data_IF_749187767715
#
_entry.id   IF_749187767715
#
_cell.length_a   1.000
_cell.length_b   1.000
_cell.length_c   1.000
_cell.angle_alpha   90.00
_cell.angle_beta   90.00
_cell.angle_gamma   90.00
#
_symmetry.space_group_name_H-M   'P 1'
#
loop_
_entity.id
_entity.type
_entity.pdbx_description
1 polymer ?
#
# COMPACT_ATOMS: atom_id res chain seq x y z
N UNK A 1 48.30 6.66 9.17
CA UNK A 1 47.37 7.30 8.06
C UNK A 1 46.05 6.40 8.40
N UNK A 2 45.36 6.62 9.43
CA UNK A 2 44.03 5.45 8.95
C UNK A 2 43.36 6.51 10.27
N UNK A 3 43.17 7.79 10.42
CA UNK A 3 42.74 8.41 11.06
C UNK A 3 41.15 9.44 10.66
N UNK A 4 40.96 10.05 8.83
CA UNK A 4 40.55 11.12 8.78
C UNK A 4 39.43 10.43 7.41
N UNK A 5 38.93 9.15 7.95
CA UNK A 5 37.47 8.49 6.73
C UNK A 5 36.43 8.40 7.40
N UNK A 6 36.65 8.27 8.90
CA UNK A 6 34.91 7.83 9.44
C UNK A 6 34.17 9.01 9.86
N UNK A 7 34.40 10.18 10.19
CA UNK A 7 33.58 11.92 10.39
C UNK A 7 33.23 12.31 8.72
N UNK A 8 33.56 11.92 7.73
CA UNK A 8 33.35 12.59 6.49
C UNK A 8 32.49 11.53 5.84
N UNK A 9 32.24 10.44 6.23
CA UNK A 9 31.06 9.40 5.99
C UNK A 9 29.44 9.30 6.33
N UNK A 10 29.90 9.99 7.45
CA UNK A 10 28.46 10.21 8.25
C UNK A 10 27.65 11.51 8.34
N UNK A 11 26.12 11.97 8.45
CA UNK A 11 25.43 12.85 8.62
C UNK A 11 24.49 12.06 9.37
N UNK A 12 23.65 13.96 10.38
CA UNK A 12 23.31 13.83 11.70
C UNK A 12 23.23 12.14 12.52
N UNK A 13 24.90 11.63 12.26
CA UNK A 13 25.12 10.37 13.53
C UNK A 13 24.84 9.36 12.68
N UNK A 14 24.62 9.24 11.21
CA UNK A 14 24.35 8.22 10.31
C UNK A 14 24.89 8.02 9.20
N UNK A 15 25.46 6.69 8.24
CA UNK A 15 25.76 6.77 7.38
C UNK A 15 25.57 7.82 6.03
N UNK A 16 25.93 8.65 5.24
CA UNK A 16 25.49 9.50 4.40
C UNK A 16 24.53 8.20 3.61
N UNK A 17 24.68 7.35 3.26
CA UNK A 17 23.78 6.50 2.48
C UNK A 17 22.21 6.00 3.11
N UNK A 18 22.00 6.64 4.39
CA UNK A 18 20.57 6.65 5.02
C UNK A 18 20.03 7.57 3.88
N UNK A 19 20.89 9.07 4.31
CA UNK A 19 20.27 10.15 3.54
C UNK A 19 19.93 10.23 2.00
N UNK A 20 20.56 9.53 1.37
CA UNK A 20 20.10 8.85 0.18
C UNK A 20 19.41 8.10 -0.65
N UNK A 21 19.06 6.88 0.29
CA UNK A 21 18.05 6.04 0.28
C UNK A 21 16.58 6.57 1.00
N UNK A 22 16.82 7.49 2.39
CA UNK A 22 15.32 8.13 2.69
C UNK A 22 15.18 9.09 1.69
N UNK A 23 15.78 9.96 1.08
CA UNK A 23 15.18 11.34 0.48
C UNK A 23 14.94 10.52 -0.91
N UNK A 24 15.38 9.54 -1.65
CA UNK A 24 14.90 8.88 -2.97
C UNK A 24 13.83 7.98 -2.48
N UNK A 25 13.51 7.42 -1.47
CA UNK A 25 12.08 7.10 -1.47
C UNK A 25 11.27 7.71 -1.10
N UNK A 26 11.24 8.85 -0.29
CA UNK A 26 10.25 10.16 -0.12
C UNK A 26 10.03 10.61 -1.92
N UNK A 27 10.89 10.63 -2.31
CA UNK A 27 10.29 11.24 -3.80
C UNK A 27 9.35 10.15 -4.48
N UNK A 28 10.29 9.02 -4.21
CA UNK A 28 9.61 8.08 -4.69
C UNK A 28 8.07 7.67 -4.14
N UNK A 29 7.75 7.91 -3.06
CA UNK A 29 6.40 7.98 -2.46
C UNK A 29 5.92 9.24 -2.80
N UNK A 30 6.19 9.72 -2.99
CA UNK A 30 5.43 11.59 -3.04
C UNK A 30 5.15 11.15 -4.40
N UNK A 31 5.57 10.35 -5.51
CA UNK A 31 5.53 10.09 -7.05
C UNK A 31 4.10 9.10 -7.17
N UNK A 32 4.06 7.65 -6.18
CA UNK A 32 3.55 6.97 -6.07
C UNK A 32 2.15 7.27 -5.42
N UNK A 33 2.34 8.16 -4.18
CA UNK A 33 1.29 7.95 -3.46
C UNK A 33 0.45 9.07 -4.29
N UNK A 34 1.01 10.17 -4.92
CA UNK A 34 0.08 11.42 -5.90
C UNK A 34 -0.32 10.44 -7.60
N UNK A 35 0.04 9.28 -7.89
CA UNK A 35 -0.47 9.13 -8.83
C UNK A 35 -1.29 8.13 -8.58
N UNK A 36 -1.45 7.52 -7.24
CA UNK A 36 -2.52 6.64 -6.78
C UNK A 36 -3.73 7.56 -6.46
N UNK A 37 -3.86 8.55 -5.79
CA UNK A 37 -4.47 9.49 -5.21
C UNK A 37 -5.61 10.32 -6.90
N UNK A 38 -4.84 10.18 -7.97
CA UNK A 38 -5.43 11.01 -9.24
C UNK A 38 -5.99 9.61 -10.34
N UNK A 39 -5.29 8.53 -10.20
CA UNK A 39 -5.88 7.53 -10.92
C UNK A 39 -7.17 7.05 -11.02
N UNK A 40 -7.95 6.67 -10.04
CA UNK A 40 -9.95 6.64 -10.32
C UNK A 40 -10.07 7.83 -10.51
N UNK A 41 -9.78 8.94 -10.99
CA UNK A 41 -10.22 10.03 -11.16
C UNK A 41 -10.28 10.77 -12.55
N UNK A 42 -8.83 10.69 -12.49
CA UNK A 42 -8.36 10.64 -14.15
C UNK A 42 -9.11 9.73 -15.24
N UNK A 43 -8.94 8.30 -15.01
CA UNK A 43 -9.66 7.52 -15.92
C UNK A 43 -11.05 7.50 -15.65
N UNK A 44 -11.66 8.03 -15.06
CA UNK A 44 -13.55 8.50 -14.79
C UNK A 44 -14.05 9.51 -15.19
N UNK A 45 -13.09 10.69 -15.02
CA UNK A 45 -13.82 12.09 -14.94
C UNK A 45 -12.82 12.42 -16.91
N UNK A 46 -12.00 11.73 -17.18
CA UNK A 46 -11.04 12.34 -18.64
C UNK A 46 -10.43 11.40 -19.24
N UNK A 47 -10.05 10.52 -19.07
CA UNK A 47 -9.31 9.14 -20.10
C UNK A 47 -10.38 8.04 -20.94
N UNK A 48 -12.05 7.85 -20.38
CA UNK A 48 -12.36 7.04 -20.31
C UNK A 48 -13.58 8.22 -21.47
N UNK A 49 -13.38 9.19 -21.33
CA UNK A 49 -14.47 9.58 -22.07
C UNK A 49 -14.12 9.73 -23.67
N UNK A 50 -15.30 9.28 -24.28
CA UNK A 50 -14.95 9.25 -26.17
C UNK A 50 -14.18 10.01 -26.58
N UNK A 51 -13.95 11.19 -26.78
CA UNK A 51 -12.68 12.03 -27.24
C UNK A 51 -11.62 11.85 -26.35
N UNK A 52 -11.34 11.46 -25.60
CA UNK A 52 -10.04 10.54 -24.96
C UNK A 52 -9.67 8.98 -25.25
N UNK A 53 -10.40 8.56 -24.89
CA UNK A 53 -10.49 6.68 -25.18
C UNK A 53 -9.67 6.49 -26.07
N UNK A 54 -10.44 6.82 -27.63
CA UNK A 54 -9.80 6.36 -28.76
C UNK A 54 -7.97 6.58 -29.09
N UNK A 55 -7.69 7.49 -27.97
CA UNK A 55 -6.36 8.08 -28.65
C UNK A 55 -5.27 7.49 -27.82
N UNK A 56 -5.98 6.49 -26.74
CA UNK A 56 -4.98 6.00 -25.94
C UNK A 56 -4.10 4.46 -26.33
N UNK A 57 -3.27 4.02 -26.57
CA UNK A 57 -2.63 3.35 -27.32
C UNK A 57 -2.90 1.73 -26.62
N UNK A 58 -3.85 0.62 -27.53
CA UNK A 58 -4.13 -0.54 -26.66
C UNK A 58 -5.19 -0.73 -25.84
N UNK A 59 -5.91 0.68 -25.53
CA UNK A 59 -6.99 0.72 -24.64
C UNK A 59 -8.26 -0.09 -25.30
N UNK A 60 -8.38 -0.15 -26.35
CA UNK A 60 -9.62 -0.99 -27.04
C UNK A 60 -9.09 -2.63 -26.56
N UNK A 61 -7.91 -3.03 -27.53
CA UNK A 61 -7.55 -4.25 -26.91
C UNK A 61 -7.32 -4.57 -25.68
N UNK A 62 -7.09 -3.93 -24.44
CA UNK A 62 -7.33 -4.18 -22.88
C UNK A 62 -8.52 -4.42 -22.79
N UNK A 63 -9.25 -3.36 -23.35
CA UNK A 63 -10.79 -3.76 -22.68
C UNK A 63 -11.22 -4.66 -23.20
N UNK A 64 -11.28 -5.31 -24.33
CA UNK A 64 -11.69 -6.35 -24.71
C UNK A 64 -10.80 -7.46 -23.78
N UNK A 65 -9.84 -7.41 -24.01
CA UNK A 65 -9.47 -9.03 -23.00
C UNK A 65 -9.79 -8.70 -21.66
N UNK A 66 -10.25 -7.67 -20.94
CA UNK A 66 -10.70 -7.77 -19.63
C UNK A 66 -12.08 -7.76 -19.53
N UNK A 67 -12.71 -7.83 -20.47
CA UNK A 67 -14.46 -8.13 -21.13
C UNK A 67 -14.44 -9.38 -21.55
N UNK A 68 -13.60 -10.27 -22.02
CA UNK A 68 -13.31 -11.85 -22.28
C UNK A 68 -12.87 -12.10 -21.00
N UNK A 69 -12.78 -12.08 -19.98
CA UNK A 69 -11.85 -12.47 -18.70
C UNK A 69 -13.56 -12.59 -17.90
N UNK A 70 -13.76 -11.49 -17.17
CA UNK A 70 -14.24 -10.53 -16.56
C UNK A 70 -16.23 -10.44 -16.86
N UNK A 71 -16.35 -10.05 -18.05
CA UNK A 71 -17.44 -9.76 -19.07
C UNK A 71 -17.82 -8.15 -19.12
N UNK A 72 -18.88 -8.07 -19.61
CA UNK A 72 -18.63 -6.42 -19.98
C UNK A 72 -19.11 -5.56 -19.11
N UNK A 73 -18.23 -4.44 -18.98
CA UNK A 73 -18.12 -3.42 -17.98
C UNK A 73 -18.56 -2.26 -18.44
N UNK A 74 -18.79 -1.23 -17.58
CA UNK A 74 -19.19 0.02 -17.68
C UNK A 74 -18.12 0.48 -17.56
N UNK A 75 -17.82 2.50 -17.53
CA UNK A 75 -16.74 2.67 -17.54
C UNK A 75 -15.61 2.69 -16.00
N UNK A 76 -16.53 2.97 -15.04
CA UNK A 76 -16.36 2.70 -13.81
C UNK A 76 -15.82 1.42 -13.22
N UNK A 77 -16.53 0.74 -13.58
CA UNK A 77 -15.59 -0.88 -13.57
C UNK A 77 -14.82 -0.97 -14.33
N UNK A 78 -14.70 -0.75 -15.51
CA UNK A 78 -13.39 -0.51 -16.15
C UNK A 78 -12.01 0.06 -15.65
N UNK A 79 -12.32 1.35 -15.00
CA UNK A 79 -11.63 1.77 -14.05
C UNK A 79 -10.99 1.13 -12.84
N UNK A 80 -12.17 0.78 -12.09
CA UNK A 80 -12.02 0.35 -11.00
C UNK A 80 -10.92 -1.31 -11.00
N UNK A 81 -11.28 -1.94 -12.19
CA UNK A 81 -10.41 -3.23 -12.66
C UNK A 81 -9.56 -2.52 -13.35
N UNK A 82 -8.75 -2.07 -13.69
CA UNK A 82 -7.12 -1.06 -14.39
C UNK A 82 -6.81 -1.03 -12.96
N UNK A 83 -7.00 -0.04 -12.33
CA UNK A 83 -7.02 0.37 -10.40
C UNK A 83 -6.46 -0.90 -9.77
N UNK A 84 -7.65 -1.60 -9.55
CA UNK A 84 -7.07 -3.09 -8.69
C UNK A 84 -5.77 -3.57 -9.10
N UNK A 85 -5.68 -3.87 -10.76
CA UNK A 85 -4.75 -4.53 -11.37
C UNK A 85 -3.65 -3.99 -11.24
N UNK A 86 -3.25 -2.63 -11.70
CA UNK A 86 -2.21 -1.21 -11.15
C UNK A 86 -1.65 -1.65 -9.86
N UNK A 87 -2.61 -1.62 -9.06
CA UNK A 87 -2.02 -1.33 -7.79
C UNK A 87 -1.56 -2.65 -7.17
N UNK A 88 -2.28 -3.78 -7.60
CA UNK A 88 -2.48 -5.38 -7.03
C UNK A 88 -0.61 -5.78 -7.88
N UNK A 89 -0.66 -5.59 -9.05
CA UNK A 89 0.71 -5.69 -9.44
C UNK A 89 2.00 -4.63 -8.34
N UNK A 90 1.58 -3.42 -8.15
CA UNK A 90 2.70 -2.68 -7.12
C UNK A 90 2.74 -3.63 -6.10
N UNK A 91 2.23 -4.42 -5.39
CA UNK A 91 2.28 -4.63 -3.77
C UNK A 91 2.97 -6.45 -4.31
N UNK A 92 2.90 -7.03 -5.92
CA UNK A 92 3.49 -8.62 -6.12
C UNK A 92 4.87 -8.27 -7.04
N UNK A 93 5.07 -7.17 -7.91
CA UNK A 93 6.11 -7.11 -8.55
C UNK A 93 7.41 -6.94 -7.51
N UNK A 94 7.70 -6.24 -6.38
CA UNK A 94 8.64 -6.22 -5.45
C UNK A 94 9.08 -7.59 -5.09
N UNK A 95 8.17 -8.89 -5.11
CA UNK A 95 9.08 -9.99 -4.83
C UNK A 95 9.81 -10.71 -5.88
N UNK A 96 9.64 -9.85 -7.24
CA UNK A 96 10.18 -10.29 -8.43
C UNK A 96 11.48 -9.33 -8.86
N UNK A 97 11.44 -8.30 -7.81
CA UNK A 97 12.43 -7.14 -8.08
C UNK A 97 13.73 -7.63 -6.69
N UNK A 98 13.53 -8.03 -5.59
CA UNK A 98 13.68 -8.43 -4.73
C UNK A 98 14.81 -9.49 -5.74
N UNK A 99 14.46 -10.75 -5.69
CA UNK A 99 14.88 -11.72 -6.73
C UNK A 99 16.03 -11.18 -7.49
N UNK A 100 15.55 -10.18 -8.36
CA UNK A 100 16.53 -9.77 -9.14
C UNK A 100 17.47 -9.09 -8.63
N UNK A 101 17.47 -8.09 -7.99
CA UNK A 101 18.34 -7.79 -6.89
C UNK A 101 19.22 -8.32 -6.26
N UNK A 102 18.93 -9.95 -5.42
CA UNK A 102 19.38 -10.96 -4.70
C UNK A 102 20.40 -11.48 -5.78
N UNK A 103 19.61 -11.88 -6.65
CA UNK A 103 20.50 -13.16 -7.50
C UNK A 103 21.11 -12.47 -9.54
N UNK A 104 20.28 -11.55 -9.75
CA UNK A 104 21.12 -11.08 -11.03
C UNK A 104 22.06 -10.15 -11.10
N UNK A 105 21.08 -9.09 -11.21
CA UNK A 105 21.87 -7.73 -11.10
C UNK A 105 22.51 -7.18 -9.91
N UNK A 106 22.58 -7.36 -8.78
CA UNK A 106 22.25 -6.34 -7.56
C UNK A 106 21.52 -5.60 -7.02
N UNK A 107 21.41 -5.40 -5.96
CA UNK A 107 20.73 -4.16 -5.46
C UNK A 107 20.62 -3.02 -6.28
N UNK A 108 21.62 -2.01 -6.41
CA UNK A 108 21.85 -0.96 -6.26
C UNK A 108 21.73 -0.98 -8.35
N UNK A 109 21.56 -2.01 -8.83
CA UNK A 109 21.35 -1.83 -10.27
C UNK A 109 19.94 -2.08 -10.31
N UNK A 110 19.28 -3.06 -9.73
CA UNK A 110 18.21 -3.18 -9.78
C UNK A 110 17.04 -2.00 -9.55
N UNK A 111 17.62 -1.04 -8.03
CA UNK A 111 16.82 0.36 -8.06
C UNK A 111 17.11 1.00 -8.59
N UNK A 112 18.66 1.47 -9.54
CA UNK A 112 18.72 2.24 -10.54
C UNK A 112 17.75 2.15 -11.65
N UNK A 113 17.57 0.92 -12.20
CA UNK A 113 16.75 0.27 -13.06
C UNK A 113 15.06 0.90 -13.02
N UNK A 114 14.83 0.59 -11.46
CA UNK A 114 13.34 0.85 -11.14
C UNK A 114 13.13 2.00 -11.25
N UNK A 115 14.09 2.89 -10.58
CA UNK A 115 13.70 4.51 -10.61
C UNK A 115 13.71 4.58 -11.92
N UNK A 116 14.71 4.47 -13.26
CA UNK A 116 14.55 4.87 -14.44
C UNK A 116 13.02 4.46 -15.03
N UNK A 117 12.79 3.42 -14.74
CA UNK A 117 11.77 2.93 -15.56
C UNK A 117 10.54 3.52 -14.62
N UNK A 118 10.15 3.77 -13.31
CA UNK A 118 9.31 4.58 -12.86
C UNK A 118 9.37 6.43 -13.00
N UNK A 119 10.74 6.83 -13.90
CA UNK A 119 10.62 8.42 -13.87
C UNK A 119 9.98 8.27 -15.33
N UNK A 120 10.46 7.46 -16.35
CA UNK A 120 9.85 7.22 -17.68
C UNK A 120 8.44 7.19 -17.22
N UNK A 121 8.08 6.40 -17.19
CA UNK A 121 6.38 5.65 -16.55
C UNK A 121 5.30 7.24 -15.90
N UNK A 122 6.01 7.51 -15.23
CA UNK A 122 5.48 8.83 -14.88
C UNK A 122 5.65 9.94 -15.43
N UNK A 123 6.79 10.07 -16.32
CA UNK A 123 6.78 11.11 -17.60
C UNK A 123 5.76 10.89 -18.83
N UNK A 124 5.64 9.45 -18.65
CA UNK A 124 4.68 8.86 -20.18
C UNK A 124 2.66 9.11 -19.63
N UNK A 125 2.67 8.86 -18.68
CA UNK A 125 1.44 9.36 -17.86
C UNK A 125 0.74 11.66 -17.95
N UNK A 126 1.79 12.37 -18.61
CA UNK A 126 1.90 13.28 -18.77
C UNK A 126 1.14 13.49 -20.34
N UNK A 127 0.78 12.48 -21.13
CA UNK A 127 -0.10 11.88 -22.22
C UNK A 127 -0.69 10.56 -21.84
N UNK A 128 -2.12 10.93 -22.03
CA UNK A 128 -3.54 10.21 -22.66
C UNK A 128 -2.82 8.84 -23.35
N UNK A 129 -2.11 9.07 -24.51
CA UNK A 129 -1.84 7.95 -25.62
C UNK A 129 -0.77 6.76 -25.34
N UNK A 130 -0.23 7.10 -24.36
CA UNK A 130 1.01 6.10 -23.47
C UNK A 130 0.78 5.74 -22.04
N UNK A 131 -0.68 6.26 -21.64
CA UNK A 131 -1.28 5.71 -20.60
C UNK A 131 -1.36 4.18 -20.03
N UNK A 132 -1.05 3.04 -20.75
CA UNK A 132 -1.24 1.61 -20.90
C UNK A 132 0.44 1.56 -20.70
N UNK A 133 1.61 2.32 -21.10
CA UNK A 133 2.49 2.11 -21.53
C UNK A 133 3.48 2.31 -19.92
N UNK A 134 2.53 3.44 -19.34
CA UNK A 134 3.37 3.76 -18.12
C UNK A 134 2.71 3.12 -16.92
N UNK A 135 1.86 2.56 -16.68
CA UNK A 135 1.27 1.93 -15.99
C UNK A 135 2.19 0.31 -15.85
N UNK A 136 2.71 -0.11 -16.58
CA UNK A 136 3.34 -1.13 -17.34
C UNK A 136 4.66 -0.66 -16.59
N UNK A 137 5.15 0.73 -17.24
CA UNK A 137 6.80 1.08 -16.48
C UNK A 137 6.58 1.25 -14.91
N UNK A 138 5.65 1.69 -14.56
CA UNK A 138 5.66 2.16 -13.08
C UNK A 138 5.81 0.93 -12.25
N UNK A 139 4.91 -0.24 -13.06
CA UNK A 139 4.63 -1.26 -12.27
C UNK A 139 6.48 -2.39 -12.10
N UNK A 140 6.46 -2.12 -12.99
CA UNK A 140 8.36 -2.84 -13.70
C UNK A 140 9.09 -2.24 -12.69
N UNK A 141 9.15 -0.83 -12.60
CA UNK A 141 9.97 0.09 -11.67
C UNK A 141 10.08 -0.51 -10.04
N UNK A 142 8.82 0.19 -9.93
CA UNK A 142 8.35 -0.17 -8.26
C UNK A 142 8.74 -1.35 -8.16
N UNK A 143 8.51 -2.42 -8.45
CA UNK A 143 8.99 -4.03 -8.20
C UNK A 143 10.81 -3.83 -8.16
N UNK A 144 11.47 -3.37 -8.77
CA UNK A 144 12.73 -2.90 -8.70
C UNK A 144 13.56 -1.83 -7.10
N UNK A 145 12.34 -1.11 -6.70
CA UNK A 145 12.64 0.12 -5.74
C UNK A 145 12.83 -0.70 -4.74
N UNK A 146 11.00 -1.03 -4.26
CA UNK A 146 10.19 -1.40 -2.99
C UNK A 146 11.56 -1.77 -2.28
N UNK A 147 11.40 -3.26 -2.46
CA UNK A 147 12.19 -4.40 -1.95
C UNK A 147 13.70 -4.05 -1.71
N UNK A 148 14.27 -3.20 -2.33
CA UNK A 148 15.87 -3.40 -2.50
C UNK A 148 16.26 -1.91 -1.88
N UNK A 149 15.71 -1.06 -1.61
CA UNK A 149 15.93 0.00 -1.25
C UNK A 149 16.01 -0.33 0.42
N UNK A 150 14.90 -0.98 0.85
CA UNK A 150 14.77 -1.44 2.23
C UNK A 150 16.13 -2.24 3.02
N UNK A 151 16.27 -2.97 1.92
CA UNK A 151 17.19 -3.95 2.30
C UNK A 151 18.38 -3.09 2.29
N UNK A 152 18.88 -2.41 1.52
CA UNK A 152 20.02 -1.46 1.59
C UNK A 152 20.07 -0.33 2.56
N UNK A 153 19.25 -0.21 2.85
CA UNK A 153 19.06 0.35 4.29
C UNK A 153 19.56 -0.50 5.68
N UNK A 154 19.27 -1.77 5.86
CA UNK A 154 19.79 -2.80 6.37
C UNK A 154 20.71 -3.36 6.23
N UNK A 155 21.37 -2.99 4.83
CA UNK A 155 23.58 -3.56 4.93
C UNK A 155 23.94 -2.22 5.37
N UNK A 156 23.19 -0.80 4.89
CA UNK A 156 24.94 0.18 5.85
C UNK A 156 24.97 -0.25 7.57
N UNK A 157 24.64 -1.05 7.84
CA UNK A 157 24.68 -0.96 9.64
C UNK A 157 25.41 -2.59 9.84
N UNK A 158 26.03 -2.81 10.48
CA UNK A 158 26.39 -4.04 11.10
C UNK A 158 25.38 -4.07 12.20
N UNK A 159 24.84 -5.71 12.08
CA UNK A 159 23.70 -6.42 12.71
C UNK A 159 23.94 -6.26 14.11
N UNK A 160 24.71 -5.54 15.06
CA UNK A 160 24.82 -5.63 15.69
C UNK A 160 24.45 -3.67 16.42
N UNK A 161 25.07 -3.33 15.26
CA UNK A 161 24.51 -1.66 15.43
C UNK A 161 23.20 -0.98 15.74
N UNK A 162 23.17 -0.69 17.21
CA UNK A 162 22.17 0.01 17.88
C UNK A 162 21.59 1.17 16.87
N UNK A 163 22.16 2.11 16.07
CA UNK A 163 21.57 2.57 15.12
C UNK A 163 20.92 2.47 13.90
N UNK A 164 21.01 1.34 13.60
CA UNK A 164 19.86 0.50 12.63
C UNK A 164 18.50 0.60 12.73
N UNK A 165 18.09 0.35 14.12
CA UNK A 165 16.93 0.59 14.26
C UNK A 165 16.27 2.10 14.10
N UNK A 166 16.97 2.73 14.53
CA UNK A 166 16.65 4.53 14.45
C UNK A 166 16.72 4.97 13.19
N UNK A 167 17.75 4.04 12.06
CA UNK A 167 17.66 4.07 11.36
C UNK A 167 16.44 4.12 10.22
N UNK A 168 15.99 3.16 10.26
CA UNK A 168 14.34 2.48 9.94
C UNK A 168 13.51 3.70 9.96
N UNK A 169 13.67 3.55 11.56
CA UNK A 169 12.71 4.96 12.43
C UNK A 169 12.69 6.45 11.45
N UNK A 170 14.53 7.19 11.04
CA UNK A 170 14.25 8.17 10.01
C UNK A 170 13.64 7.64 8.26
N UNK A 171 14.14 6.69 7.92
CA UNK A 171 13.67 5.84 6.63
C UNK A 171 12.25 5.94 6.33
N UNK A 172 11.62 5.91 7.62
CA UNK A 172 9.91 5.51 7.88
C UNK A 172 9.30 6.88 7.91
N UNK A 173 9.91 7.82 8.48
CA UNK A 173 9.34 9.22 8.42
C UNK A 173 9.67 9.97 7.11
N UNK A 174 10.62 9.49 6.89
CA UNK A 174 11.01 10.40 5.61
C UNK A 174 10.00 10.09 4.39
N UNK A 175 9.76 8.54 4.06
CA UNK A 175 8.75 8.24 3.48
C UNK A 175 7.16 8.68 3.55
N UNK A 176 6.93 8.31 5.04
CA UNK A 176 5.79 9.19 4.88
C UNK A 176 5.44 10.82 4.80
N UNK A 177 6.63 11.07 4.65
CA UNK A 177 6.55 12.75 4.52
C UNK A 177 6.09 12.85 2.78
N UNK A 178 6.63 11.79 1.94
CA UNK A 178 6.45 11.87 0.85
C UNK A 178 4.93 11.50 0.25
N UNK A 179 4.63 10.62 1.46
CA UNK A 179 2.93 9.99 1.19
C UNK A 179 1.94 10.98 1.34
N UNK A 180 2.23 12.26 2.49
CA UNK A 180 1.31 12.78 2.76
C UNK A 180 1.46 14.52 1.54
N UNK A 181 2.24 14.82 1.33
CA UNK A 181 2.86 15.64 0.47
C UNK A 181 2.00 15.54 -0.96
N UNK A 182 2.40 14.24 -1.10
CA UNK A 182 2.04 13.91 -2.34
C UNK A 182 0.51 14.09 -2.78
N UNK A 183 -0.52 13.92 -2.54
CA UNK A 183 -1.81 14.62 -2.61
C UNK A 183 -2.05 15.82 -2.34
N UNK A 184 -1.40 16.27 -1.60
CA UNK A 184 -1.55 17.72 -1.37
C UNK A 184 -0.86 18.87 -2.70
N UNK A 185 0.15 18.56 -3.09
CA UNK A 185 0.68 18.78 -4.22
C UNK A 185 -0.27 18.34 -5.77
N UNK A 186 0.56 17.29 -5.80
CA UNK A 186 0.13 16.58 -7.28
C UNK A 186 -1.47 16.18 -6.78
N UNK A 187 -2.28 16.18 -6.23
CA UNK A 187 -3.90 16.20 -6.19
C UNK A 187 -4.49 17.88 -6.33
N UNK A 188 -3.52 18.29 -6.01
CA UNK A 188 -4.09 19.50 -6.16
C UNK A 188 -4.54 20.06 -7.83
N UNK A 189 -3.04 20.05 -8.40
CA UNK A 189 -2.53 20.16 -9.44
C UNK A 189 -3.22 19.57 -10.35
N UNK A 190 -3.47 17.87 -10.00
CA UNK A 190 -4.12 17.16 -11.25
C UNK A 190 -5.52 17.69 -11.26
N UNK A 191 -6.78 17.87 -10.19
CA UNK A 191 -7.89 18.18 -10.31
C UNK A 191 -8.24 19.94 -10.18
N UNK A 192 -7.58 20.79 -9.96
CA UNK A 192 -7.70 22.05 -10.40
C UNK A 192 -7.04 23.10 -11.59
N UNK A 193 -5.70 22.40 -11.84
CA UNK A 193 -5.11 22.62 -12.55
C UNK A 193 -5.17 22.10 -13.94
N UNK A 194 -5.09 20.78 -14.29
CA UNK A 194 -5.39 19.72 -14.95
C UNK A 194 -4.38 18.22 -14.35
N UNK A 195 -5.46 17.62 -15.44
CA UNK A 195 -4.45 16.22 -15.09
C UNK A 195 -3.02 15.66 -15.04
N UNK A 196 -2.50 16.13 -16.40
CA UNK A 196 -1.43 16.10 -17.00
C UNK A 196 0.00 16.52 -15.92
N UNK A 197 -0.59 17.81 -15.64
CA UNK A 197 0.16 18.73 -14.55
C UNK A 197 0.63 18.03 -13.41
N UNK A 198 -0.60 17.06 -12.91
CA UNK A 198 -0.44 16.64 -11.72
C UNK A 198 0.87 15.15 -11.92
N UNK A 199 0.72 14.33 -13.02
CA UNK A 199 1.26 13.35 -13.27
C UNK A 199 2.81 13.78 -13.62
N UNK A 200 2.63 14.85 -14.55
CA UNK A 200 4.41 15.73 -14.49
C UNK A 200 5.16 16.00 -13.50
N UNK A 201 4.16 16.70 -12.33
CA UNK A 201 4.57 16.68 -10.91
C UNK A 201 5.22 15.19 -10.14
N UNK A 202 4.61 14.30 -10.72
CA UNK A 202 5.04 12.72 -10.27
C UNK A 202 6.17 12.16 -11.00
N UNK A 203 6.29 12.78 -12.08
CA UNK A 203 7.66 12.63 -12.89
C UNK A 203 8.93 13.13 -12.62
N UNK A 204 8.07 14.26 -12.14
CA UNK A 204 9.52 15.25 -11.47
C UNK A 204 9.95 15.06 -10.38
N UNK A 205 9.17 14.63 -9.62
CA UNK A 205 9.80 13.97 -8.22
C UNK A 205 10.49 12.63 -9.01
N UNK A 206 10.19 11.65 -9.15
CA UNK A 206 10.70 10.42 -9.53
C UNK A 206 12.12 11.00 -10.29
N UNK A 207 11.72 11.74 -11.28
CA UNK A 207 13.91 12.25 -11.87
C UNK A 207 14.47 12.72 -10.54
N UNK A 208 13.97 13.60 -9.74
CA UNK A 208 15.00 14.25 -8.65
C UNK A 208 15.13 12.95 -7.69
N UNK A 209 14.66 11.68 -7.21
CA UNK A 209 15.03 10.75 -6.69
C UNK A 209 15.90 10.08 -7.13
N UNK A 210 15.64 9.76 -8.74
CA UNK A 210 16.51 8.66 -9.50
C UNK A 210 18.30 9.98 -9.24
N UNK A 211 17.93 10.98 -9.60
CA UNK A 211 19.04 12.25 -9.50
C UNK A 211 20.07 12.04 -7.89
N UNK A 212 18.72 11.91 -6.91
CA UNK A 212 19.82 11.78 -5.85
C UNK A 212 20.03 10.31 -5.82
N UNK A 213 19.55 8.92 -5.92
CA UNK A 213 20.24 8.12 -6.00
C UNK A 213 21.61 7.78 -6.45
N UNK A 214 21.79 8.27 -7.90
CA UNK A 214 22.79 8.00 -8.91
C UNK A 214 23.95 9.24 -8.27
N UNK A 215 24.03 10.39 -8.00
CA UNK A 215 24.28 11.32 -7.28
C UNK A 215 25.17 10.13 -5.74
N UNK A 216 24.29 9.61 -5.50
CA UNK A 216 24.89 9.01 -3.71
C UNK A 216 25.06 7.97 -4.08
N UNK A 217 25.57 7.04 -4.92
CA UNK A 217 25.58 5.79 -5.28
C UNK A 217 27.14 5.30 -4.82
N UNK A 218 27.84 6.41 -4.15
CA UNK A 218 29.50 6.07 -3.73
C UNK A 218 29.03 6.00 -2.18
N UNK A 219 28.10 6.66 -2.07
CA UNK A 219 27.93 5.86 -0.24
C UNK A 219 26.67 4.89 0.04
N UNK A 220 26.39 4.19 -0.66
CA UNK A 220 25.97 2.68 -0.63
C UNK A 220 26.52 1.94 -0.50
N UNK A 221 25.83 0.50 0.31
CA UNK A 221 26.63 -0.79 0.09
C UNK A 221 27.48 -1.39 -0.84
N UNK A 222 28.41 -2.17 -1.10
CA UNK A 222 28.36 -2.63 -2.66
C UNK A 222 27.82 -3.74 -2.41
N UNK A 223 27.30 -3.69 -3.78
CA UNK A 223 26.44 -5.49 -4.24
C UNK A 223 26.94 -6.50 -3.98
N UNK A 224 26.73 -7.05 -2.93
CA UNK A 224 26.78 -8.65 -3.04
C UNK A 224 25.62 -9.90 -3.57
N UNK A 225 25.57 -10.21 -4.78
CA UNK A 225 24.66 -11.56 -5.25
C UNK A 225 24.76 -12.57 -3.95
N UNK A 226 23.93 -13.20 -3.32
CA UNK A 226 23.23 -13.73 -2.09
C UNK A 226 23.43 -15.46 -3.02
N UNK A 227 24.44 -16.00 -2.81
CA UNK A 227 24.64 -17.69 -3.35
C UNK A 227 23.23 -17.98 -2.93
N UNK A 228 22.97 -19.60 -3.71
CA UNK A 228 21.61 -20.07 -3.51
C UNK A 228 21.82 -20.85 -1.75
N UNK A 229 20.33 -20.60 -0.78
CA UNK A 229 20.09 -20.72 -0.04
C UNK A 229 19.85 -22.19 0.14
N UNK A 230 20.06 -23.24 0.75
CA UNK A 230 19.74 -24.29 1.33
C UNK A 230 18.04 -24.45 1.12
N UNK A 231 17.52 -25.54 0.32
CA UNK A 231 16.56 -26.00 0.82
C UNK A 231 16.34 -26.31 1.86
N UNK A 232 15.04 -25.11 2.63
CA UNK A 232 14.68 -25.70 4.14
C UNK A 232 13.51 -26.59 4.03
N UNK A 233 13.92 -27.79 4.79
CA UNK A 233 12.75 -28.57 5.10
C UNK A 233 12.20 -28.83 6.38
N UNK A 234 10.73 -28.07 6.24
CA UNK A 234 10.20 -27.80 7.65
C UNK A 234 9.42 -29.24 7.86
N UNK A 235 9.76 -29.13 9.85
CA UNK A 235 9.24 -29.97 9.85
C UNK A 235 7.53 -30.24 10.03
N UNK A 236 7.07 -31.66 10.52
CA UNK A 236 5.36 -31.31 10.34
C UNK A 236 4.87 -30.29 11.29
N UNK A 237 5.12 -30.19 12.95
CA UNK A 237 4.64 -28.99 13.35
C UNK A 237 4.78 -27.41 12.57
N UNK A 238 6.06 -27.42 11.99
CA UNK A 238 6.32 -26.21 11.30
C UNK A 238 5.50 -25.78 9.69
N UNK A 239 5.35 -26.82 9.36
CA UNK A 239 4.48 -26.85 7.92
C UNK A 239 3.00 -26.83 8.84
N UNK A 240 2.37 -27.02 9.42
CA UNK A 240 1.27 -26.73 10.18
C UNK A 240 1.15 -25.40 10.67
N UNK A 241 1.91 -24.62 11.37
CA UNK A 241 2.25 -23.55 11.59
C UNK A 241 1.88 -22.77 10.12
N UNK A 242 2.78 -23.34 9.02
CA UNK A 242 2.59 -22.40 8.21
C UNK A 242 1.25 -22.29 7.44
N UNK A 243 0.94 -23.35 7.00
CA UNK A 243 -0.59 -23.56 6.29
C UNK A 243 -1.72 -22.90 7.58
N UNK A 244 -1.28 -22.69 9.15
CA UNK A 244 -2.55 -22.05 9.65
C UNK A 244 -2.19 -20.37 9.50
N UNK A 245 -1.07 -20.05 9.16
CA UNK A 245 -0.65 -18.71 9.03
C UNK A 245 -1.34 -18.06 7.69
N UNK A 246 -1.40 -19.29 6.26
CA UNK A 246 -1.96 -18.99 5.00
C UNK A 246 -3.37 -18.78 5.25
N UNK A 247 -4.18 -19.87 6.23
CA UNK A 247 -5.62 -19.63 6.30
C UNK A 247 -5.90 -18.50 7.13
N UNK A 248 -4.79 -17.90 7.64
CA UNK A 248 -5.54 -16.02 8.42
C UNK A 248 -5.38 -15.10 7.13
N UNK A 249 -4.55 -15.51 5.93
CA UNK A 249 -4.63 -14.73 4.85
C UNK A 249 -5.48 -14.57 3.94
N UNK A 250 -6.89 -15.41 3.96
CA UNK A 250 -8.01 -15.35 3.33
C UNK A 250 -8.92 -14.63 4.06
N UNK A 251 -9.25 -14.10 5.50
CA UNK A 251 -9.98 -13.21 6.10
C UNK A 251 -9.24 -11.60 5.99
N UNK A 252 -7.92 -12.09 6.22
CA UNK A 252 -7.55 -10.66 5.57
C UNK A 252 -7.21 -10.22 4.34
N UNK A 253 -7.38 -11.02 3.54
CA UNK A 253 -7.84 -10.39 1.86
C UNK A 253 -9.27 -10.12 1.80
N UNK A 254 -10.08 -10.50 2.29
CA UNK A 254 -11.20 -9.88 1.99
C UNK A 254 -11.62 -8.36 3.31
N UNK A 255 -10.69 -8.40 4.39
CA UNK A 255 -10.91 -6.99 5.11
C UNK A 255 -9.86 -6.24 4.19
N UNK A 256 -8.76 -6.65 3.67
CA UNK A 256 -8.16 -5.70 3.09
C UNK A 256 -8.85 -5.35 1.81
N UNK A 257 -9.74 -5.84 0.85
CA UNK A 257 -10.60 -5.35 -0.16
C UNK A 257 -11.61 -4.48 0.00
N UNK A 258 -12.17 -4.71 1.69
CA UNK A 258 -13.23 -3.61 1.52
C UNK A 258 -12.20 -2.13 1.74
N UNK A 259 -11.29 -2.34 3.34
CA UNK A 259 -10.55 -1.28 3.43
C UNK A 259 -10.02 -0.51 2.35
N UNK A 260 -9.46 -1.38 1.51
CA UNK A 260 -8.95 -0.38 0.01
C UNK A 260 -9.99 0.18 -0.84
N UNK A 261 -10.81 0.00 -0.44
CA UNK A 261 -12.32 0.59 -1.39
C UNK A 261 -12.08 2.23 -0.99
N UNK A 262 -11.25 2.33 0.32
CA UNK A 262 -11.28 3.96 0.69
C UNK A 262 -10.72 4.99 -0.97
N UNK A 263 -9.29 3.71 -1.38
CA UNK A 263 -8.69 4.72 -2.17
C UNK A 263 -9.23 4.14 -3.99
N UNK A 264 -10.42 3.33 -4.14
CA UNK A 264 -10.67 2.90 -5.12
C UNK A 264 -12.64 3.95 -5.79
N UNK A 265 -13.34 3.26 -5.43
CA UNK A 265 -14.65 4.01 -5.64
C UNK A 265 -15.19 5.14 -5.06
N UNK A 266 -14.84 5.12 -3.23
CA UNK A 266 -14.81 5.91 -2.73
C UNK A 266 -14.70 7.07 -3.48
N UNK A 267 -13.24 7.50 -4.07
CA UNK A 267 -12.91 8.61 -5.01
C UNK A 267 -13.85 8.89 -5.53
N UNK A 268 -14.57 8.62 -6.67
CA UNK A 268 -15.21 8.59 -7.52
C UNK A 268 -16.58 9.00 -6.77
N UNK A 269 -17.08 8.76 -5.85
CA UNK A 269 -18.10 9.00 -5.06
C UNK A 269 -17.90 9.83 -4.13
N UNK A 270 -17.20 9.96 -3.60
CA UNK A 270 -17.05 11.25 -3.00
C UNK A 270 -16.76 12.72 -4.05
N UNK A 271 -16.41 12.28 -5.41
CA UNK A 271 -16.41 13.82 -5.83
C UNK A 271 -17.79 14.57 -6.46
N UNK A 272 -18.77 13.28 -6.22
CA UNK A 272 -19.91 14.27 -6.78
C UNK A 272 -21.38 13.50 -5.80
N UNK A 273 -21.01 12.81 -4.56
CA UNK A 273 -21.54 12.43 -3.44
C UNK A 273 -21.27 13.69 -1.54
N UNK A 274 -19.87 13.94 -2.01
CA UNK A 274 -19.93 14.80 -1.06
C UNK A 274 -19.78 16.16 -1.16
N UNK A 275 -20.16 17.26 -0.28
CA UNK A 275 -20.36 18.49 -0.09
C UNK A 275 -18.90 18.86 0.41
N UNK A 276 -18.01 18.93 -0.15
CA UNK A 276 -16.25 19.65 -0.25
C UNK A 276 -16.16 20.95 -0.25
N UNK A 277 -17.06 22.05 0.37
CA UNK A 277 -16.97 23.00 0.32
C UNK A 277 -16.87 23.78 1.32
N UNK A 278 -15.41 24.07 1.46
CA UNK A 278 -14.92 24.77 3.22
C UNK A 278 -14.87 26.31 2.88
N UNK A 279 -15.43 27.27 3.50
CA UNK A 279 -15.37 28.20 3.42
C UNK A 279 -15.39 28.78 2.44
N UNK A 280 -15.97 28.50 1.55
CA UNK A 280 -16.12 28.92 -0.20
C UNK A 280 -15.55 28.12 -0.71
N UNK A 281 -14.67 27.51 -0.80
CA UNK A 281 -13.55 27.06 -1.35
C UNK A 281 -13.79 25.22 -1.51
N UNK A 282 -13.81 24.46 -2.76
CA UNK A 282 -13.77 23.71 -2.86
C UNK A 282 -12.63 22.75 -3.07
N UNK A 283 -12.47 21.87 -1.69
CA UNK A 283 -11.29 20.94 -1.68
C UNK A 283 -10.85 19.91 -2.25
N UNK A 284 -10.07 19.91 -3.03
CA UNK A 284 -10.06 18.25 -4.08
C UNK A 284 -10.08 17.00 -2.92
N UNK A 285 -11.31 16.22 -3.96
CA UNK A 285 -11.40 15.03 -3.55
C UNK A 285 -9.93 14.36 -3.18
N UNK A 286 -8.88 14.20 -3.68
CA UNK A 286 -7.80 13.99 -3.02
C UNK A 286 -7.04 14.39 -1.95
N UNK A 287 -7.52 15.27 -1.18
CA UNK A 287 -6.83 15.94 -0.08
C UNK A 287 -7.14 14.84 1.16
N UNK A 288 -8.18 14.08 1.14
CA UNK A 288 -8.92 12.94 1.92
C UNK A 288 -7.33 11.76 2.05
N UNK A 289 -6.65 11.94 1.40
CA UNK A 289 -5.40 11.35 1.58
C UNK A 289 -4.02 11.66 2.73
N UNK A 290 -4.33 12.95 2.66
CA UNK A 290 -3.73 13.38 3.93
C UNK A 290 -4.48 13.09 5.36
N UNK A 291 -6.00 13.70 5.07
CA UNK A 291 -6.31 13.39 6.67
C UNK A 291 -6.61 11.76 6.76
N UNK A 292 -6.87 10.78 5.95
CA UNK A 292 -6.97 9.58 6.15
C UNK A 292 -5.31 8.89 7.02
N UNK A 293 -4.20 9.63 6.00
CA UNK A 293 -3.05 9.32 6.33
C UNK A 293 -2.65 9.66 8.36
N UNK A 294 -3.06 11.05 8.28
CA UNK A 294 -3.12 11.00 9.47
C UNK A 294 -3.69 10.38 10.61
N UNK A 295 -5.12 10.23 10.42
CA UNK A 295 -6.45 9.37 10.94
C UNK A 295 -5.69 7.72 11.08
N UNK A 296 -4.91 7.50 10.04
CA UNK A 296 -3.85 6.00 10.21
C UNK A 296 -3.29 6.02 11.72
N UNK A 297 -1.90 7.41 11.40
CA UNK A 297 -1.43 7.19 12.39
C UNK A 297 -1.79 7.74 14.14
N UNK A 298 -2.99 8.29 13.94
CA UNK A 298 -3.63 8.74 15.26
C UNK A 298 -4.34 6.81 15.84
N UNK A 299 -4.83 6.19 14.51
CA UNK A 299 -5.96 5.12 14.49
C UNK A 299 -4.44 3.96 15.79
N UNK A 300 -3.46 3.79 15.01
CA UNK A 300 -2.24 3.02 15.91
C UNK A 300 -1.67 3.64 16.95
N UNK A 301 -1.90 4.68 17.28
CA UNK A 301 -1.45 5.34 18.43
C UNK A 301 -2.46 5.28 19.61
N UNK A 302 -3.58 5.40 19.41
CA UNK A 302 -4.70 5.18 20.07
C UNK A 302 -4.79 4.01 20.70
N UNK A 303 -4.87 2.59 19.70
CA UNK A 303 -4.66 1.65 20.21
C UNK A 303 -3.38 1.00 20.65
N UNK A 304 -2.38 1.34 20.59
CA UNK A 304 -1.24 1.01 21.50
C UNK A 304 -1.53 1.70 22.89
N UNK A 305 -1.84 2.91 22.99
CA UNK A 305 -2.20 3.55 24.13
C UNK A 305 -3.41 2.68 25.36
N UNK A 306 -4.48 2.33 24.38
CA UNK A 306 -5.58 0.99 25.08
C UNK A 306 -4.91 0.20 25.52
N UNK A 307 -4.23 -0.60 24.35
CA UNK A 307 -3.35 -2.18 25.16
C UNK A 307 -2.09 -2.09 26.22
N UNK A 308 -1.62 -0.99 26.32
CA UNK A 308 -0.73 -0.41 27.33
C UNK A 308 -0.91 -0.42 28.71
N UNK A 309 -2.73 0.39 28.43
CA UNK A 309 -3.54 0.49 29.91
C UNK A 309 -4.22 -0.74 30.46
N UNK A 310 -4.87 -1.28 29.59
CA UNK A 310 -5.17 -2.87 29.49
C UNK A 310 -4.47 -3.79 30.05
N UNK A 311 -3.43 -3.57 29.48
CA UNK A 311 -2.30 -4.33 29.71
C UNK A 311 -1.43 -4.07 31.36
N UNK A 312 -1.89 -3.37 32.01
CA UNK A 312 -1.14 -2.85 33.20
C UNK A 312 -2.49 -3.07 34.12
N UNK A 313 -3.55 -3.33 33.50
CA UNK A 313 -4.61 -4.09 34.24
C UNK A 313 -4.59 -5.66 33.98
N UNK A 314 -3.69 -6.54 33.82
CA UNK A 314 -3.70 -7.85 33.38
C UNK A 314 -4.71 -7.94 32.46
N UNK A 315 -5.42 -7.59 31.74
CA UNK A 315 -6.70 -7.48 30.75
C UNK A 315 -6.56 -7.24 29.29
N UNK A 316 -4.93 -7.49 28.46
CA UNK A 316 -4.84 -6.88 27.33
C UNK A 316 -5.39 -8.18 26.55
N UNK A 317 -5.94 -7.54 25.44
CA UNK A 317 -6.55 -8.68 24.15
C UNK A 317 -5.88 -9.64 23.97
N UNK A 318 -6.14 -10.87 23.45
CA UNK A 318 -5.28 -11.46 22.44
C UNK A 318 -5.50 -11.00 21.12
N UNK A 319 -4.20 -11.04 20.33
CA UNK A 319 -3.78 -10.81 18.76
C UNK A 319 -5.24 -11.10 18.05
N UNK A 320 -6.12 -12.06 18.40
CA UNK A 320 -7.07 -12.63 17.45
C UNK A 320 -8.33 -11.43 18.10
N UNK A 321 -8.27 -10.81 18.94
CA UNK A 321 -9.14 -10.34 19.60
C UNK A 321 -9.36 -8.64 18.77
N UNK A 322 -7.97 -8.34 18.95
CA UNK A 322 -7.40 -7.20 18.54
C UNK A 322 -8.08 -7.33 17.18
N UNK A 323 -7.42 -8.20 16.31
CA UNK A 323 -8.07 -8.51 14.85
C UNK A 323 -9.18 -8.15 14.57
N UNK A 324 -10.15 -8.94 15.36
CA UNK A 324 -11.72 -8.63 15.39
C UNK A 324 -12.34 -7.83 15.56
N UNK A 325 -11.80 -6.77 16.45
CA UNK A 325 -11.82 -5.33 16.75
C UNK A 325 -12.09 -4.63 15.49
N UNK A 326 -10.96 -4.54 14.84
CA UNK A 326 -10.46 -4.39 13.41
C UNK A 326 -11.54 -4.18 11.97
N UNK A 327 -11.41 -5.24 12.44
CA UNK A 327 -12.65 -6.04 11.09
C UNK A 327 -13.96 -5.66 11.55
N UNK A 328 -14.52 -5.54 13.06
CA UNK A 328 -15.64 -5.16 13.00
C UNK A 328 -16.28 -3.66 13.06
N UNK A 329 -14.65 -3.02 13.01
CA UNK A 329 -14.86 -1.61 13.00
C UNK A 329 -14.78 -0.71 11.33
N UNK A 330 -14.22 -2.01 10.36
CA UNK A 330 -13.98 -1.96 9.04
C UNK A 330 -15.81 -1.74 8.62
N UNK A 331 -16.19 -3.24 8.96
CA UNK A 331 -17.46 -3.28 8.69
C UNK A 331 -18.83 -2.22 9.33
N UNK A 332 -18.37 -1.93 10.47
CA UNK A 332 -19.32 -0.54 10.91
C UNK A 332 -19.01 0.86 9.79
N UNK A 333 -17.59 0.82 9.52
CA UNK A 333 -17.30 2.34 8.80
C UNK A 333 -17.84 2.42 7.64
N UNK A 334 -18.37 0.70 6.63
CA UNK A 334 -18.73 1.14 5.50
C UNK A 334 -20.68 0.61 5.90
N UNK A 335 -20.60 0.41 6.67
CA UNK A 335 -22.38 0.36 7.17
C UNK A 335 -22.62 1.72 7.22
N UNK A 336 -21.58 2.87 8.14
CA UNK A 336 -22.00 4.48 7.80
C UNK A 336 -21.84 5.08 6.58
N UNK A 337 -20.89 4.69 6.13
CA UNK A 337 -20.65 4.78 4.51
C UNK A 337 -22.06 4.68 3.50
N UNK A 338 -22.56 3.27 3.65
CA UNK A 338 -23.82 3.51 3.63
C UNK A 338 -25.42 4.26 3.81
N UNK A 339 -25.25 4.32 5.19
CA UNK A 339 -26.52 5.27 5.51
C UNK A 339 -26.19 6.84 5.23
N UNK A 340 -24.79 7.15 5.30
CA UNK A 340 -24.58 8.78 4.92
C UNK A 340 -24.69 8.91 3.57
N UNK A 341 -24.58 7.92 2.33
CA UNK A 341 -24.75 7.92 0.88
C UNK A 341 -26.13 8.12 0.65
N UNK A 342 -27.27 7.97 1.70
CA UNK A 342 -28.70 8.23 1.72
C UNK A 342 -28.91 9.01 1.46
N UNK A 343 -27.92 10.50 2.05
CA UNK A 343 -28.19 11.84 1.79
C UNK A 343 -28.24 12.19 0.60
N UNK A 344 -28.79 13.51 -0.02
CA UNK A 344 -28.76 13.83 -1.33
C UNK A 344 -27.47 14.23 -1.41
N UNK A 345 -26.79 15.02 -0.73
CA UNK A 345 -25.03 15.78 -0.53
C UNK A 345 -24.87 15.51 0.72
N UNK A 346 -23.84 14.75 1.12
CA UNK A 346 -22.94 14.53 2.42
C UNK A 346 -22.20 15.19 2.87
N UNK A 347 -22.66 15.71 3.87
CA UNK A 347 -21.30 17.09 4.56
C UNK A 347 -19.83 16.31 4.60
N UNK A 348 -18.81 17.01 4.44
CA UNK A 348 -17.95 16.29 4.02
C UNK A 348 -17.35 16.15 5.87
N UNK A 349 -17.78 16.27 6.99
CA UNK A 349 -17.52 16.00 8.48
C UNK A 349 -17.88 14.69 8.50
N UNK A 350 -19.16 14.59 7.92
CA UNK A 350 -19.49 12.90 7.85
C UNK A 350 -18.67 11.95 7.54
N UNK A 351 -18.01 12.57 6.02
CA UNK A 351 -17.08 11.56 5.38
C UNK A 351 -15.33 11.75 5.72
N UNK A 352 -15.11 12.53 6.59
CA UNK A 352 -14.44 12.57 7.33
C UNK A 352 -14.37 11.31 8.47
N UNK A 353 -15.70 11.34 9.38
CA UNK A 353 -15.99 10.83 10.22
C UNK A 353 -15.89 9.07 10.32
N UNK A 354 -16.28 8.47 8.58
CA UNK A 354 -16.00 7.47 8.11
C UNK A 354 -14.81 7.27 8.58
N UNK A 355 -14.00 7.88 7.69
CA UNK A 355 -12.51 7.69 7.85
C UNK A 355 -11.63 7.42 9.29
N UNK A 356 -12.20 8.75 10.51
CA UNK A 356 -12.08 7.91 11.52
C UNK A 356 -12.12 6.95 11.74
N UNK A 357 -13.23 5.87 11.45
CA UNK A 357 -13.38 4.57 12.49
C UNK A 357 -12.52 3.68 11.41
N UNK A 358 -12.64 4.27 10.25
CA UNK A 358 -11.66 3.13 9.45
C UNK A 358 -10.78 3.20 9.90
N UNK A 359 -9.74 4.15 10.17
CA UNK A 359 -8.59 4.39 10.18
C UNK A 359 -8.25 4.04 11.69
N UNK A 360 -8.97 3.92 12.63
CA UNK A 360 -8.84 3.52 14.07
C UNK A 360 -8.82 2.08 14.41
N UNK A 361 -9.73 1.67 13.43
CA UNK A 361 -9.75 -0.04 13.20
C UNK A 361 -9.14 -0.46 12.38
N UNK A 362 -8.13 0.21 11.19
CA UNK A 362 -7.19 -0.26 10.46
C UNK A 362 -6.07 -0.45 11.85
N UNK A 363 -5.86 0.45 13.10
CA UNK A 363 -4.43 0.71 14.31
C UNK A 363 -4.87 -0.74 14.90
N UNK A 364 -6.26 -1.26 14.64
CA UNK A 364 -6.41 -2.57 15.48
C UNK A 364 -6.15 -3.46 14.77
N UNK A 365 -6.25 -4.01 13.45
CA UNK A 365 -6.11 -4.85 12.81
C UNK A 365 -4.69 -5.39 11.93
N UNK A 366 -3.74 -4.13 11.93
CA UNK A 366 -2.98 -4.31 10.66
C UNK A 366 -1.24 -4.57 11.88
N UNK A 367 -1.07 -3.55 12.72
CA UNK A 367 -0.02 -3.69 14.18
C UNK A 367 -0.13 -5.60 14.44
N UNK A 368 -1.37 -6.15 14.57
CA UNK A 368 -1.60 -7.41 15.45
C UNK A 368 -1.46 -8.60 14.38
N UNK A 369 -1.78 -8.05 13.44
CA UNK A 369 -1.67 -9.59 12.32
C UNK A 369 -0.20 -9.57 11.59
N UNK A 370 0.45 -8.25 11.59
CA UNK A 370 1.87 -8.34 11.43
C UNK A 370 2.57 -9.12 12.50
N UNK A 371 2.47 -8.66 13.74
CA UNK A 371 2.97 -9.34 15.34
C UNK A 371 2.98 -10.54 15.04
N UNK A 372 1.84 -11.27 14.46
CA UNK A 372 1.48 -12.79 14.71
C UNK A 372 2.24 -13.41 13.25
N UNK A 373 2.06 -12.73 12.12
CA UNK A 373 2.71 -13.43 11.69
C UNK A 373 4.44 -13.65 11.70
N UNK A 374 4.75 -12.59 12.10
CA UNK A 374 6.25 -12.72 12.67
C UNK A 374 6.48 -13.69 13.68
N UNK A 375 5.72 -13.37 14.42
CA UNK A 375 6.25 -14.17 15.99
C UNK A 375 6.08 -16.17 15.60
N UNK A 376 4.86 -15.96 14.99
CA UNK A 376 4.20 -17.56 14.89
C UNK A 376 4.88 -18.49 13.90
N UNK A 377 5.77 -17.60 12.61
CA UNK A 377 6.56 -18.08 11.41
C UNK A 377 7.71 -19.37 11.97
N UNK A 378 7.92 -20.13 11.67
CA UNK A 378 9.08 -20.93 11.49
C UNK A 378 10.33 -19.88 10.76
N UNK A 379 11.18 -19.79 12.47
CA UNK A 379 12.67 -19.20 11.74
C UNK A 379 13.36 -19.27 10.13
N UNK A 380 12.93 -20.70 9.77
CA UNK A 380 13.55 -20.56 8.71
C UNK A 380 12.98 -19.56 7.52
N UNK A 381 11.18 -19.73 7.65
CA UNK A 381 10.45 -19.10 6.55
C UNK A 381 10.18 -18.09 6.98
N UNK A 382 10.50 -17.41 8.11
CA UNK A 382 9.70 -16.04 8.44
C UNK A 382 9.75 -15.15 7.79
N UNK A 383 10.74 -14.62 6.78
CA UNK A 383 10.86 -13.45 6.47
C UNK A 383 10.41 -14.26 5.08
N UNK A 384 9.80 -15.12 4.56
CA UNK A 384 8.99 -15.47 3.15
C UNK A 384 7.54 -15.68 3.61
N UNK A 385 6.97 -15.61 5.08
CA UNK A 385 5.85 -15.50 5.33
C UNK A 385 5.38 -14.45 5.25
N UNK A 386 6.28 -13.17 5.88
CA UNK A 386 6.20 -11.24 6.01
C UNK A 386 6.33 -10.99 4.60
N UNK A 387 6.69 -12.04 3.70
CA UNK A 387 6.73 -11.37 1.89
C UNK A 387 4.80 -11.88 1.56
N UNK A 388 4.88 -13.02 1.82
CA UNK A 388 3.41 -13.20 1.38
C UNK A 388 2.33 -12.85 1.95
N UNK A 389 2.60 -12.69 3.39
CA UNK A 389 1.49 -11.36 4.11
C UNK A 389 1.55 -9.77 3.29
N UNK A 390 2.53 -9.39 2.74
CA UNK A 390 2.60 -8.14 2.12
C UNK A 390 2.00 -8.55 0.64
N UNK A 391 2.70 -9.73 -0.07
CA UNK A 391 2.14 -9.97 -1.61
C UNK A 391 -0.04 -10.39 -1.37
N UNK A 392 0.03 -10.83 0.01
CA UNK A 392 -1.73 -10.51 -0.01
C UNK A 392 -2.31 -9.39 -0.17
N UNK A 393 -1.63 -8.49 -0.39
CA UNK A 393 -2.69 -7.34 -0.77
C UNK A 393 -2.54 -6.91 -2.19
N UNK A 394 -2.09 -7.82 -2.82
CA UNK A 394 -2.36 -7.54 -4.38
C UNK A 394 -3.20 -8.55 -5.15
N UNK A 395 -3.46 -9.60 -3.63
CA UNK A 395 -4.76 -10.66 -4.10
C UNK A 395 -6.10 -9.40 -3.82
N UNK A 396 -5.82 -8.41 -2.62
CA UNK A 396 -6.94 -7.72 -2.25
C UNK A 396 -7.03 -6.66 -3.02
N UNK A 397 -6.42 -5.83 -3.58
CA UNK A 397 -6.54 -5.04 -4.84
C UNK A 397 -7.33 -5.65 -6.13
N UNK A 398 -7.36 -6.76 -6.36
CA UNK A 398 -7.56 -7.44 -7.92
C UNK A 398 -8.81 -7.93 -7.08
N UNK A 399 -9.35 -8.20 -5.85
CA UNK A 399 -10.53 -8.51 -5.66
C UNK A 399 -11.58 -7.33 -5.36
N UNK A 400 -10.90 -6.06 -4.73
CA UNK A 400 -11.50 -4.38 -4.67
C UNK A 400 -11.27 -4.01 -6.36
N UNK A 401 -10.73 -4.09 -7.02
CA UNK A 401 -10.99 -3.94 -8.65
C UNK A 401 -12.46 -4.37 -9.43
N UNK A 402 -12.06 -5.83 -9.21
CA UNK A 402 -13.58 -6.70 -9.17
C UNK A 402 -14.69 -6.23 -8.75
N UNK A 403 -14.55 -6.32 -7.48
CA UNK A 403 -15.84 -5.24 -7.11
C UNK A 403 -16.77 -3.92 -7.30
N UNK A 404 -15.72 -3.16 -7.91
CA UNK A 404 -16.34 -1.93 -8.50
C UNK A 404 -17.41 -2.17 -9.61
N UNK A 405 -17.14 -3.32 -10.18
CA UNK A 405 -18.40 -3.39 -11.30
C UNK A 405 -19.90 -3.35 -10.68
N UNK A 406 -19.90 -3.46 -9.23
CA UNK A 406 -21.38 -3.54 -8.85
C UNK A 406 -21.94 -2.13 -8.10
N UNK A 407 -21.05 -1.00 -8.34
CA UNK A 407 -20.89 0.11 -7.63
C UNK A 407 -22.08 0.88 -8.58
N UNK A 408 -22.33 0.68 -9.66
CA UNK A 408 -23.06 1.53 -11.09
C UNK A 408 -24.81 0.39 -10.79
N UNK A 409 -24.61 -1.14 -10.77
CA UNK A 409 -26.25 -1.39 -10.48
C UNK A 409 -26.92 -1.67 -9.45
N UNK A 410 -25.77 -1.34 -8.42
CA UNK A 410 -26.41 -1.44 -6.59
C UNK A 410 -26.70 0.01 -6.29
N UNK A 411 -25.89 1.07 -6.82
CA UNK A 411 -26.18 2.36 -6.26
C UNK A 411 -25.20 2.55 -4.65
N UNK A 412 -24.62 3.78 -4.61
CA UNK A 412 -23.67 3.99 -3.53
C UNK A 412 -24.04 3.35 -1.91
N UNK A 413 -25.28 3.65 -2.07
CA UNK A 413 -25.67 2.83 -0.34
C UNK A 413 -25.56 1.37 -0.37
N UNK A 414 -25.86 0.73 -1.00
CA UNK A 414 -25.26 -0.82 -1.16
C UNK A 414 -24.86 -1.31 -1.64
N UNK A 415 -23.69 -0.46 -2.61
CA UNK A 415 -22.52 -0.94 -2.68
C UNK A 415 -21.35 -0.90 -1.27
N UNK A 416 -21.89 0.62 -0.83
CA UNK A 416 -21.06 0.40 0.68
C UNK A 416 -21.68 -0.70 1.93
N UNK A 417 -22.86 -1.23 1.43
CA UNK A 417 -23.03 -1.92 2.23
C UNK A 417 -23.06 -3.63 2.08
N UNK A 418 -22.53 -3.55 0.81
CA UNK A 418 -21.72 -4.98 0.34
C UNK A 418 -20.54 -5.02 1.10
N UNK A 419 -20.17 -4.00 1.01
CA UNK A 419 -18.19 -3.53 1.17
C UNK A 419 -18.35 -3.54 2.84
N UNK A 420 -18.96 -3.25 3.55
CA UNK A 420 -18.96 -3.71 4.83
C UNK A 420 -19.27 -5.33 5.24
N UNK A 421 -20.40 -5.54 4.79
CA UNK A 421 -20.67 -7.30 4.20
C UNK A 421 -19.36 -8.17 4.21
N UNK A 422 -18.78 -7.52 3.05
CA UNK A 422 -17.20 -8.92 2.50
C UNK A 422 -16.44 -8.20 4.37
N UNK A 423 -16.38 -7.31 4.91
CA UNK A 423 -15.36 -6.84 6.13
C UNK A 423 -15.86 -7.99 7.00
N UNK A 424 -17.67 -8.14 6.85
CA UNK A 424 -18.14 -9.08 8.48
C UNK A 424 -17.97 -9.76 7.91
N UNK A 425 -18.14 -10.61 6.87
CA UNK A 425 -17.26 -11.94 6.37
C UNK A 425 -15.82 -12.36 6.98
N UNK A 426 -14.82 -11.50 6.65
CA UNK A 426 -13.79 -11.34 7.29
C UNK A 426 -13.36 -12.00 8.95
N UNK A 427 -14.24 -10.91 9.33
CA UNK A 427 -14.68 -11.49 10.92
C UNK A 427 -15.19 -12.31 11.24
N UNK A 428 -16.45 -12.63 10.43
CA UNK A 428 -16.83 -14.19 10.48
C UNK A 428 -15.93 -15.50 10.60
N UNK A 429 -15.12 -15.10 9.52
CA UNK A 429 -14.15 -16.24 9.07
C UNK A 429 -13.36 -16.76 10.15
N UNK A 430 -12.70 -15.91 10.68
CA UNK A 430 -11.88 -14.89 11.62
C UNK A 430 -12.51 -15.80 13.13
N UNK A 431 -13.71 -15.59 13.50
CA UNK A 431 -14.16 -15.81 14.52
C UNK A 431 -14.57 -17.65 14.84
N UNK A 432 -14.61 -17.86 13.63
CA UNK A 432 -15.26 -19.32 13.23
C UNK A 432 -14.27 -20.30 13.11
N UNK A 433 -12.55 -19.98 12.51
CA UNK A 433 -11.95 -20.40 12.71
C UNK A 433 -10.56 -20.48 13.55
N UNK A 434 -11.31 -19.41 14.69
CA UNK A 434 -10.45 -19.06 15.59
C UNK A 434 -10.03 -20.25 16.91
N UNK A 435 -10.29 -21.24 16.73
CA UNK A 435 -9.88 -22.31 18.00
C UNK A 435 -9.09 -23.12 16.87
N UNK A 436 -9.51 -23.51 15.86
CA UNK A 436 -8.62 -24.07 14.66
C UNK A 436 -7.56 -23.71 14.72
N UNK A 437 -7.32 -22.04 14.43
CA UNK A 437 -6.08 -21.41 14.22
C UNK A 437 -5.16 -21.67 15.26
N UNK A 438 -5.71 -20.96 16.51
CA UNK A 438 -5.03 -20.94 18.05
C UNK A 438 -4.73 -22.27 18.36
N UNK A 439 -5.08 -23.78 18.02
CA UNK A 439 -4.93 -25.00 18.35
C UNK A 439 -3.29 -25.52 17.25
N UNK A 440 -3.66 -25.06 15.94
CA UNK A 440 -2.88 -25.44 15.14
C UNK A 440 -1.30 -24.53 15.55
N UNK A 441 -1.40 -23.48 16.04
CA UNK A 441 -0.13 -22.51 16.54
C UNK A 441 0.48 -22.97 17.74
N UNK A 442 -0.18 -22.99 18.58
CA UNK A 442 -0.11 -23.74 19.99
C UNK A 442 0.49 -25.13 20.06
N UNK A 443 -0.17 -25.94 19.79
CA UNK A 443 0.29 -27.74 19.61
C UNK A 443 1.73 -27.30 18.80
N UNK A 444 2.31 -26.50 18.16
CA UNK A 444 3.57 -26.28 17.58
C UNK A 444 4.55 -25.56 17.98
N UNK A 445 3.86 -25.24 19.35
CA UNK A 445 5.60 -24.05 20.23
C UNK A 445 6.05 -25.12 20.40
N UNK A 446 7.77 -24.90 20.44
CA UNK A 446 8.86 -25.73 20.82
C UNK A 446 8.44 -25.70 22.55
N UNK A 447 8.56 -26.80 23.33
CA UNK A 447 8.55 -26.99 24.62
C UNK A 447 9.68 -26.35 24.81
N UNK A 448 9.29 -25.55 26.31
CA UNK A 448 9.88 -24.31 26.39
C UNK A 448 11.46 -24.74 27.79
#
# INVERSE_FOLDING_TARGET
MAGESSASRELFGHPRGLTVLATTEMWERFSFYGMQALLMLYMTKYLLLPEHARDVLGLAAFRSGLATLFGPMSDIAFASQTFGIYSGLLYGTPLLGAWLGDRVLGKTRTVTLGCLLMACGHLAMASEHFFLVALVLIILGAGGVIGNMAAQVGLLYAPEDHRRTRAFGVYLITLNIGALVAPLVIGTLGEKVGWHYGFGVAGGGMVIGLFTYLAGLRHLPSDRTVSRRARVKLTPPERRRVWAILGLLVPYMLYGAAALQAYGIMFVWADTGVDRTVLGWEVPVTWIGIVDGLLTILGVVVANRIWIALAAKGREPHDFTKIAIGYAGIAAAFVMAAAIALLPLVPVLLWIGFFLILDLSYGWAEPPIQALVSRDSPRSVSATMMAILKASAMLSYFLLGWLGRFYEPLGAPLYWLMTGGLAGAALLLMLVFRSRLLALLEASAPAS
#
